data_IF_233778125365
#
_entry.id   IF_233778125365
#
_cell.length_a   1.000
_cell.length_b   1.000
_cell.length_c   1.000
_cell.angle_alpha   90.00
_cell.angle_beta   90.00
_cell.angle_gamma   90.00
#
_symmetry.space_group_name_H-M   'P 1'
#
loop_
_entity.id
_entity.type
_entity.pdbx_description
1 polymer ?
#
# COMPACT_ATOMS: atom_id res chain seq x y z
N UNK A 1 9.91 6.45 -18.62
CA UNK A 1 10.24 7.20 -18.64
C UNK A 1 9.52 8.01 -17.27
N UNK A 2 8.32 7.68 -16.45
CA UNK A 2 8.06 8.10 -15.66
C UNK A 2 8.45 7.79 -14.01
N UNK A 3 9.15 6.92 -13.86
CA UNK A 3 9.87 6.12 -12.41
C UNK A 3 11.08 7.49 -12.41
N UNK A 4 11.58 8.02 -13.18
CA UNK A 4 12.66 8.77 -13.41
C UNK A 4 12.52 10.14 -12.87
N UNK A 5 11.21 11.05 -13.09
CA UNK A 5 10.36 12.30 -12.76
C UNK A 5 9.96 11.51 -11.32
N UNK A 6 9.35 11.38 -11.03
CA UNK A 6 8.90 10.62 -9.48
C UNK A 6 10.03 10.79 -8.17
N UNK A 7 11.27 10.04 -9.30
CA UNK A 7 12.79 9.73 -8.34
C UNK A 7 13.27 11.38 -7.92
N UNK A 8 13.25 12.30 -9.13
CA UNK A 8 13.24 13.94 -9.11
C UNK A 8 12.43 14.70 -8.31
N UNK A 9 11.34 14.26 -8.30
CA UNK A 9 10.38 15.43 -7.63
C UNK A 9 10.26 14.83 -6.10
N UNK A 10 11.18 13.81 -5.80
CA UNK A 10 11.10 12.85 -4.38
C UNK A 10 12.71 13.78 -3.81
N UNK A 11 13.17 13.43 -4.72
CA UNK A 11 14.67 14.49 -4.42
C UNK A 11 14.80 15.80 -3.88
N UNK A 12 14.02 16.60 -5.11
CA UNK A 12 13.28 17.94 -4.67
C UNK A 12 12.56 18.68 -3.41
N UNK A 13 11.74 17.36 -2.92
CA UNK A 13 10.90 17.64 -2.06
C UNK A 13 12.07 17.35 -0.65
N UNK A 14 12.83 16.27 -0.23
CA UNK A 14 13.71 16.51 0.67
C UNK A 14 14.67 17.03 0.75
N UNK A 15 14.96 17.67 -0.41
CA UNK A 15 15.83 18.85 -0.36
C UNK A 15 15.34 20.04 0.15
N UNK A 16 14.44 20.17 -0.31
CA UNK A 16 13.35 21.50 -0.01
C UNK A 16 13.14 21.49 1.39
N UNK A 17 12.89 20.62 2.10
CA UNK A 17 12.77 20.17 3.61
C UNK A 17 13.80 20.04 4.54
N UNK A 18 14.92 19.99 3.80
CA UNK A 18 16.43 20.00 4.68
C UNK A 18 16.55 21.66 4.83
N UNK A 19 16.39 22.29 3.61
CA UNK A 19 16.88 23.77 3.55
C UNK A 19 16.18 24.34 4.59
N UNK A 20 14.80 24.04 5.01
CA UNK A 20 14.19 24.87 5.81
C UNK A 20 14.45 24.34 7.44
N UNK A 21 14.74 23.38 7.81
CA UNK A 21 14.92 22.64 8.89
C UNK A 21 16.50 23.45 9.66
N UNK A 22 17.50 24.16 8.69
CA UNK A 22 18.53 24.59 9.51
C UNK A 22 18.10 26.25 9.63
N UNK A 23 17.02 26.89 9.78
CA UNK A 23 16.69 28.19 9.89
C UNK A 23 16.42 28.23 11.39
N UNK A 24 15.60 27.17 12.45
CA UNK A 24 15.14 27.78 13.72
C UNK A 24 15.88 27.30 14.77
N UNK A 25 16.40 28.11 15.53
CA UNK A 25 17.34 28.06 16.78
C UNK A 25 16.28 28.81 17.63
N UNK A 26 14.70 27.44 18.31
CA UNK A 26 14.69 27.51 19.43
C UNK A 26 14.37 25.95 20.49
N UNK A 27 15.06 25.55 21.51
CA UNK A 27 14.42 24.56 22.50
C UNK A 27 13.25 24.55 22.34
N UNK A 28 12.27 23.80 21.61
CA UNK A 28 10.61 23.67 21.33
C UNK A 28 10.80 22.45 22.40
N UNK A 29 10.26 22.89 23.57
CA UNK A 29 9.48 21.10 24.24
C UNK A 29 9.23 20.34 23.15
N UNK A 30 8.98 19.22 23.65
CA UNK A 30 8.61 17.66 23.03
C UNK A 30 7.04 18.02 22.15
N UNK A 31 7.68 17.84 20.80
CA UNK A 31 6.93 18.26 19.17
C UNK A 31 5.08 17.52 19.64
N UNK A 32 4.23 17.95 19.14
CA UNK A 32 3.34 17.55 19.79
C UNK A 32 2.30 16.73 18.54
N UNK A 33 3.03 16.87 17.07
CA UNK A 33 2.55 16.61 16.33
C UNK A 33 3.87 16.48 15.44
N UNK A 34 4.06 14.93 14.32
CA UNK A 34 4.88 14.69 13.30
C UNK A 34 4.40 14.58 11.71
N UNK A 35 5.34 15.17 11.01
CA UNK A 35 4.92 14.58 9.61
C UNK A 35 6.28 13.78 8.91
N UNK A 36 6.16 12.54 8.28
CA UNK A 36 6.58 11.77 7.58
C UNK A 36 6.48 11.43 6.17
N UNK A 37 7.42 10.92 5.17
CA UNK A 37 7.04 10.67 4.27
C UNK A 37 8.54 9.28 4.46
N UNK A 38 7.78 7.78 3.94
CA UNK A 38 8.35 6.67 3.59
C UNK A 38 8.42 5.77 2.26
N UNK A 39 9.79 5.42 2.23
CA UNK A 39 8.95 4.76 0.90
C UNK A 39 10.08 3.32 0.68
N UNK A 40 10.07 2.15 0.05
CA UNK A 40 10.92 0.92 0.21
C UNK A 40 9.62 0.10 -0.53
N UNK A 41 10.53 -0.85 -0.18
CA UNK A 41 9.42 -2.60 -0.67
C UNK A 41 8.08 -2.79 0.36
N UNK A 42 6.83 -2.77 -0.62
CA UNK A 42 5.51 -2.82 0.15
C UNK A 42 4.68 -4.35 -1.03
N UNK A 43 5.30 -5.26 -0.71
CA UNK A 43 4.96 -6.18 -1.85
C UNK A 43 5.10 -5.77 -3.53
N UNK A 44 6.01 -4.72 -3.55
CA UNK A 44 6.30 -4.09 -4.48
C UNK A 44 6.83 -2.54 -4.11
N UNK A 45 7.42 -1.55 -5.11
CA UNK A 45 7.95 -0.02 -4.53
C UNK A 45 6.44 0.38 -4.09
N UNK A 46 6.52 1.03 -2.55
CA UNK A 46 5.72 2.22 -1.75
C UNK A 46 6.26 3.27 -1.26
N UNK A 47 5.52 4.07 -1.64
CA UNK A 47 5.49 5.60 -1.04
C UNK A 47 4.77 5.34 -0.26
N UNK A 48 4.82 5.72 1.44
CA UNK A 48 4.03 5.83 2.69
C UNK A 48 3.72 7.44 2.98
N UNK A 49 2.78 8.34 3.32
CA UNK A 49 2.58 9.51 3.79
C UNK A 49 1.92 9.49 4.99
N UNK A 50 2.80 10.02 6.08
CA UNK A 50 2.44 9.93 7.81
C UNK A 50 2.06 11.46 8.50
N UNK A 51 0.83 11.01 9.47
CA UNK A 51 0.44 12.20 10.26
C UNK A 51 0.38 11.63 11.70
N UNK A 52 1.33 11.75 12.71
CA UNK A 52 1.08 11.67 14.22
C UNK A 52 1.13 12.54 14.73
N UNK A 53 0.34 11.72 15.83
CA UNK A 53 0.01 13.08 17.14
C UNK A 53 0.45 12.19 17.69
N UNK A 54 1.10 12.66 18.42
CA UNK A 54 2.73 12.03 19.57
C UNK A 54 1.95 12.35 20.96
N UNK A 55 1.93 11.05 21.72
CA UNK A 55 1.42 11.02 22.68
C UNK A 55 1.42 11.96 23.80
N UNK A 56 2.53 13.12 24.01
CA UNK A 56 2.50 14.31 24.59
C UNK A 56 1.72 15.66 24.29
N UNK A 57 0.86 15.38 23.15
CA UNK A 57 -0.28 16.04 22.55
C UNK A 57 -1.76 15.38 23.20
N UNK A 58 -1.74 14.31 24.04
CA UNK A 58 -2.86 13.58 24.22
C UNK A 58 -2.07 12.92 26.14
N UNK A 59 -3.46 12.66 26.67
CA UNK A 59 -3.09 11.55 27.67
C UNK A 59 -3.30 10.11 27.16
N UNK A 60 -2.54 9.48 26.27
CA UNK A 60 -3.00 8.43 25.68
C UNK A 60 -1.49 8.13 25.64
N UNK A 61 -1.16 6.61 26.07
CA UNK A 61 0.22 6.03 26.48
C UNK A 61 0.72 5.48 25.14
N UNK A 62 -0.15 5.88 23.59
CA UNK A 62 0.62 5.66 22.65
C UNK A 62 0.15 6.77 21.71
N UNK A 63 1.43 6.94 20.72
CA UNK A 63 1.36 7.71 19.63
C UNK A 63 0.32 7.33 18.31
N UNK A 64 -0.59 8.24 17.92
CA UNK A 64 -1.81 7.87 16.96
C UNK A 64 -1.17 8.49 15.63
N UNK A 65 -1.50 7.56 14.68
CA UNK A 65 -0.69 7.92 13.39
C UNK A 65 -1.87 7.94 12.46
N UNK A 66 -2.25 8.61 11.46
CA UNK A 66 -3.26 8.64 10.16
C UNK A 66 -1.91 8.44 9.10
N UNK A 67 -2.22 7.49 7.92
CA UNK A 67 -1.38 7.24 6.86
C UNK A 67 -1.83 7.02 5.68
N UNK A 68 -1.38 7.38 4.32
CA UNK A 68 -1.74 6.96 3.16
C UNK A 68 -0.63 6.38 2.41
N UNK A 69 -0.84 5.03 1.92
CA UNK A 69 0.17 4.45 1.01
C UNK A 69 -0.20 4.87 -0.74
N UNK A 70 0.89 4.36 -1.04
CA UNK A 70 0.27 4.02 -2.78
C UNK A 70 1.70 3.08 -2.95
N UNK A 71 1.03 2.29 -3.68
CA UNK A 71 2.33 1.04 -4.21
C UNK A 71 1.64 0.53 -4.96
N UNK A 72 3.43 -0.13 -6.19
CA UNK A 72 3.10 -0.49 -7.58
C UNK A 72 3.37 -1.89 -7.42
N UNK A 73 2.42 -2.77 -7.76
CA UNK A 73 2.60 -4.03 -7.73
C UNK A 73 2.09 -4.98 -8.70
N UNK A 74 2.55 -6.36 -8.64
CA UNK A 74 2.47 -7.23 -9.95
C UNK A 74 0.92 -7.42 -9.83
N UNK A 75 -0.19 -7.21 -10.47
CA UNK A 75 -1.85 -7.58 -10.38
C UNK A 75 -1.92 -8.78 -10.71
N UNK A 76 -1.21 -9.94 -11.32
CA UNK A 76 -0.82 -11.37 -11.23
C UNK A 76 -0.92 -11.48 -12.74
N UNK A 77 -2.12 -12.43 -12.75
CA UNK A 77 -1.52 -13.28 -14.44
C UNK A 77 -2.35 -12.81 -15.54
N UNK A 78 -2.06 -12.09 -16.92
CA UNK A 78 -3.26 -11.30 -17.83
C UNK A 78 -4.02 -12.48 -18.19
N UNK A 79 -3.50 -13.89 -18.67
CA UNK A 79 -4.07 -14.27 -19.53
C UNK A 79 -5.45 -15.00 -18.83
N UNK A 80 -4.87 -15.47 -17.43
CA UNK A 80 -6.06 -15.94 -16.37
C UNK A 80 -7.07 -15.18 -16.23
N UNK A 81 -6.36 -13.95 -16.09
CA UNK A 81 -7.28 -12.55 -15.97
C UNK A 81 -8.40 -12.24 -16.98
N UNK A 82 -7.54 -12.13 -18.37
CA UNK A 82 -8.65 -12.22 -19.12
C UNK A 82 -9.88 -13.26 -19.76
N UNK A 83 -9.89 -14.68 -19.42
CA UNK A 83 -10.21 -15.94 -19.65
C UNK A 83 -11.45 -15.61 -18.25
N UNK A 84 -11.11 -14.88 -17.14
CA UNK A 84 -11.68 -15.38 -15.87
C UNK A 84 -12.97 -14.00 -16.03
N UNK A 85 -12.31 -12.68 -16.69
CA UNK A 85 -12.77 -11.32 -16.29
C UNK A 85 -13.50 -10.88 -17.88
N UNK A 86 -13.26 -11.58 -18.86
CA UNK A 86 -13.64 -10.43 -20.00
C UNK A 86 -14.38 -11.97 -21.30
N UNK A 87 -15.27 -11.59 -21.91
CA UNK A 87 -16.09 -12.35 -23.22
C UNK A 87 -15.23 -12.54 -24.19
N UNK A 88 -14.45 -11.54 -24.48
CA UNK A 88 -14.06 -11.43 -26.14
C UNK A 88 -12.78 -12.22 -26.34
N UNK A 89 -12.59 -12.77 -27.44
CA UNK A 89 -11.21 -12.97 -28.07
C UNK A 89 -10.91 -12.31 -28.56
N UNK A 90 -9.32 -11.80 -27.59
CA UNK A 90 -8.58 -10.74 -28.05
C UNK A 90 -7.14 -11.25 -28.38
N UNK A 91 -6.63 -10.92 -29.43
CA UNK A 91 -5.32 -10.77 -29.90
C UNK A 91 -4.36 -9.87 -29.58
N UNK A 92 -3.39 -9.72 -29.15
CA UNK A 92 -1.93 -9.11 -28.66
C UNK A 92 -0.77 -9.16 -27.68
N UNK A 93 -0.04 -8.55 -27.44
CA UNK A 93 0.84 -8.60 -26.80
C UNK A 93 0.17 -8.38 -25.11
N UNK A 94 -0.12 -9.22 -24.15
CA UNK A 94 -0.58 -8.63 -22.79
C UNK A 94 0.44 -7.73 -21.62
N UNK A 95 0.01 -6.65 -21.56
CA UNK A 95 0.57 -5.74 -20.42
C UNK A 95 -0.16 -5.48 -19.45
N UNK A 96 0.52 -5.59 -18.39
CA UNK A 96 -0.51 -5.25 -17.27
C UNK A 96 0.01 -4.12 -16.24
N UNK A 97 -0.50 -4.00 -15.36
CA UNK A 97 -0.02 -2.79 -13.92
C UNK A 97 -0.48 -3.10 -13.02
N UNK A 98 -0.23 -2.95 -12.06
CA UNK A 98 -1.25 -3.19 -10.24
C UNK A 98 -0.92 -1.69 -9.58
N UNK A 99 -1.89 -1.23 -8.91
CA UNK A 99 -1.42 -0.24 -7.73
C UNK A 99 -2.48 -1.08 -6.76
N UNK A 100 -2.07 -0.36 -5.42
CA UNK A 100 -3.07 -0.39 -4.41
C UNK A 100 -2.63 1.28 -3.70
N UNK A 101 -3.92 1.87 -3.13
CA UNK A 101 -3.90 3.25 -2.13
C UNK A 101 -4.10 2.45 -0.98
N UNK A 102 -3.32 2.59 0.24
CA UNK A 102 -3.87 2.10 1.83
C UNK A 102 -3.88 2.94 2.39
N UNK A 103 -4.87 3.10 3.34
CA UNK A 103 -5.26 3.40 3.86
C UNK A 103 -4.80 2.90 5.62
N UNK A 104 -3.94 3.70 6.45
CA UNK A 104 -3.63 3.14 7.83
C UNK A 104 -4.00 3.79 9.02
N UNK A 105 -4.29 3.95 10.14
CA UNK A 105 -4.34 4.37 11.41
C UNK A 105 -3.85 3.25 12.24
N UNK A 106 -2.26 3.78 12.93
CA UNK A 106 -1.69 3.21 13.78
C UNK A 106 -1.36 3.62 15.23
N UNK A 107 -1.49 2.85 15.89
CA UNK A 107 -1.04 2.98 17.00
C UNK A 107 0.38 2.73 17.57
N UNK A 108 1.22 3.55 17.77
CA UNK A 108 3.06 3.36 18.07
C UNK A 108 3.09 3.42 19.29
N UNK A 109 3.46 2.06 19.98
CA UNK A 109 3.59 1.96 21.49
C UNK A 109 5.02 1.87 21.54
N UNK A 110 5.67 2.62 22.46
CA UNK A 110 7.21 2.70 22.92
C UNK A 110 7.80 1.78 23.68
N UNK A 111 8.80 1.19 22.86
CA UNK A 111 9.51 0.46 23.69
C UNK A 111 10.86 -0.09 23.02
N UNK A 112 11.59 -0.34 23.66
CA UNK A 112 13.21 -0.67 23.50
C UNK A 112 13.65 -1.95 23.09
N UNK A 113 13.77 -1.87 21.62
CA UNK A 113 13.90 -2.90 20.79
C UNK A 113 15.23 -2.73 20.10
N UNK A 114 16.20 -4.66 20.43
CA UNK A 114 17.62 -4.70 19.86
C UNK A 114 18.66 -3.64 20.87
N UNK A 115 18.07 -3.22 22.16
CA UNK A 115 18.69 -1.92 22.42
C UNK A 115 18.34 -0.59 22.00
N UNK A 116 17.73 -0.35 20.59
CA UNK A 116 17.31 1.09 20.74
C UNK A 116 16.50 1.41 21.54
N UNK A 117 16.89 2.63 21.93
CA UNK A 117 16.08 3.52 22.76
C UNK A 117 14.50 3.73 22.09
N UNK A 118 14.11 4.63 20.59
CA UNK A 118 13.57 5.01 20.01
C UNK A 118 13.09 4.14 19.13
N UNK A 119 12.41 2.88 19.51
CA UNK A 119 11.81 2.13 18.60
C UNK A 119 10.32 2.03 19.33
N UNK A 120 9.48 1.50 18.74
CA UNK A 120 8.11 1.25 18.37
C UNK A 120 7.30 0.24 18.02
N UNK A 121 6.81 -0.97 19.04
CA UNK A 121 5.49 -1.89 17.98
C UNK A 121 4.36 -0.65 17.29
N UNK A 122 4.39 -0.78 16.27
CA UNK A 122 3.08 -0.55 15.41
C UNK A 122 2.26 -1.24 15.87
N UNK A 123 0.95 -1.08 15.48
CA UNK A 123 -0.28 -2.28 15.16
C UNK A 123 -1.76 -1.11 15.11
N UNK A 124 -2.47 -1.54 13.84
CA UNK A 124 -3.57 -0.92 13.67
C UNK A 124 -4.95 -1.22 12.44
N UNK A 125 -5.93 -0.51 12.40
CA UNK A 125 -6.49 -1.41 10.76
C UNK A 125 -5.74 -0.78 9.65
N UNK A 126 -5.98 -1.22 8.50
CA UNK A 126 -5.69 -1.00 7.19
C UNK A 126 -6.90 -1.23 6.35
N UNK A 127 -6.94 -0.13 5.72
CA UNK A 127 -7.99 -0.29 4.46
C UNK A 127 -7.54 -0.20 2.72
N UNK A 128 -7.51 -1.14 1.76
CA UNK A 128 -7.03 -1.02 0.53
C UNK A 128 -7.55 -0.70 -0.52
N UNK A 129 -7.73 -0.15 -1.26
CA UNK A 129 -8.15 -0.01 -2.59
C UNK A 129 -7.07 -0.43 -3.75
N UNK A 130 -7.56 -1.50 -3.95
CA UNK A 130 -6.50 -2.51 -5.15
C UNK A 130 -7.18 -2.46 -6.82
N UNK A 131 -6.58 -2.13 -7.49
CA UNK A 131 -6.76 -1.86 -8.80
C UNK A 131 -5.42 -2.50 -9.89
N UNK A 132 -5.97 -3.77 -10.47
CA UNK A 132 -4.79 -4.33 -12.08
C UNK A 132 -5.66 -4.01 -12.95
N UNK A 133 -4.66 -3.45 -13.90
CA UNK A 133 -4.92 -3.17 -15.29
C UNK A 133 -4.16 -4.13 -16.14
N UNK A 134 -4.76 -4.47 -17.35
CA UNK A 134 -4.63 -5.30 -17.91
C UNK A 134 -4.91 -5.17 -19.37
N UNK A 135 -4.15 -4.54 -20.59
CA UNK A 135 -3.80 -4.15 -21.79
C UNK A 135 -3.37 -5.61 -22.73
N UNK A 136 -4.22 -5.07 -23.84
CA UNK A 136 -3.63 -6.18 -24.90
C UNK A 136 -3.28 -5.39 -25.89
N UNK A 137 -1.87 -5.12 -26.12
CA UNK A 137 -1.15 -4.25 -26.98
C UNK A 137 -1.82 -4.61 -28.60
N UNK A 138 -1.89 -4.19 -29.32
CA UNK A 138 -2.04 -4.21 -30.82
C UNK A 138 -3.55 -5.28 -30.91
N UNK A 139 -3.99 -5.67 -29.84
CA UNK A 139 -5.78 -5.75 -29.92
C UNK A 139 -6.74 -4.77 -29.52
N UNK A 140 -8.14 -5.48 -29.15
CA UNK A 140 -9.00 -4.32 -29.29
C UNK A 140 -9.58 -4.12 -27.33
N UNK A 141 -8.70 -4.93 -26.37
CA UNK A 141 -9.01 -4.75 -25.37
C UNK A 141 -8.47 -4.32 -23.94
N UNK A 142 -8.96 -3.52 -23.28
CA UNK A 142 -8.08 -3.20 -21.75
C UNK A 142 -9.23 -3.28 -20.91
N UNK A 143 -9.00 -3.93 -19.70
CA UNK A 143 -9.93 -3.62 -18.66
C UNK A 143 -8.61 -3.77 -17.47
N UNK A 144 -9.68 -3.48 -16.51
CA UNK A 144 -9.38 -3.04 -14.99
C UNK A 144 -10.04 -3.95 -14.13
N UNK A 145 -9.62 -4.63 -12.89
CA UNK A 145 -10.01 -5.91 -11.96
C UNK A 145 -10.00 -4.76 -10.61
N UNK A 146 -11.27 -4.60 -9.62
CA UNK A 146 -10.63 -3.29 -8.51
C UNK A 146 -11.28 -4.39 -7.52
N UNK A 147 -10.70 -4.28 -6.33
CA UNK A 147 -10.81 -4.53 -5.04
C UNK A 147 -10.95 -3.55 -3.89
N UNK A 148 -11.68 -3.69 -2.99
CA UNK A 148 -11.72 -2.69 -1.54
C UNK A 148 -11.78 -3.52 -0.73
N UNK A 149 -10.76 -3.60 0.31
CA UNK A 149 -10.03 -4.20 1.42
C UNK A 149 -9.72 -3.62 2.55
N UNK A 150 -10.04 -4.56 3.86
CA UNK A 150 -10.23 -4.31 4.75
C UNK A 150 -8.75 -5.21 5.52
N UNK A 151 -8.21 -4.93 6.82
CA UNK A 151 -7.31 -5.80 7.65
C UNK A 151 -7.07 -4.64 8.66
N UNK A 152 -6.03 -5.83 8.89
CA UNK A 152 -5.28 -5.41 10.35
C UNK A 152 -2.89 -5.59 9.54
N UNK A 153 -2.64 -4.76 10.45
CA UNK A 153 -0.76 -4.75 10.32
C UNK A 153 -0.30 -4.42 11.43
N UNK A 154 0.90 -4.60 11.27
CA UNK A 154 1.67 -4.59 12.34
C UNK A 154 3.13 -4.45 12.13
N UNK A 155 3.75 -4.25 12.82
CA UNK A 155 5.42 -3.86 12.88
C UNK A 155 6.20 -3.64 14.07
N UNK A 156 7.14 -3.30 13.42
CA UNK A 156 8.35 -2.73 13.97
C UNK A 156 8.78 -1.35 13.26
N UNK A 157 9.24 -0.61 14.23
CA UNK A 157 9.25 0.79 14.09
C UNK A 157 10.34 1.57 14.68
N UNK A 158 11.50 1.82 14.23
CA UNK A 158 13.38 2.69 14.98
C UNK A 158 13.53 4.13 14.09
N UNK A 159 13.83 4.83 15.19
CA UNK A 159 13.67 6.22 14.75
C UNK A 159 15.26 6.81 15.11
N UNK A 160 16.25 7.48 14.03
CA UNK A 160 17.30 8.35 14.18
C UNK A 160 17.13 9.54 14.16
N UNK A 161 17.54 10.47 15.12
CA UNK A 161 17.71 11.55 15.40
C UNK A 161 18.63 12.16 14.42
N UNK A 162 18.35 12.47 13.28
CA UNK A 162 19.81 13.35 12.54
C UNK A 162 19.83 14.83 12.65
N UNK A 163 18.56 15.52 13.19
CA UNK A 163 18.61 16.87 13.42
C UNK A 163 17.60 17.50 14.55
N UNK A 164 17.77 18.63 14.71
CA UNK A 164 16.54 18.76 16.05
C UNK A 164 15.46 18.07 15.81
N UNK A 165 14.66 19.50 14.92
CA UNK A 165 13.40 18.24 14.20
C UNK A 165 13.17 17.17 13.28
N UNK A 166 14.34 17.07 12.74
CA UNK A 166 14.53 15.88 11.83
C UNK A 166 14.82 14.73 11.88
N UNK A 167 13.94 13.31 12.14
CA UNK A 167 14.07 11.86 12.40
C UNK A 167 14.15 10.84 11.29
N UNK A 168 15.18 10.06 11.61
CA UNK A 168 15.26 8.71 10.27
C UNK A 168 14.50 8.13 10.77
N UNK A 169 13.84 7.37 9.89
CA UNK A 169 12.67 5.94 10.09
C UNK A 169 13.40 5.06 9.58
N UNK A 170 13.30 3.79 10.13
CA UNK A 170 13.30 2.45 9.99
C UNK A 170 12.18 1.43 9.80
N UNK A 171 11.19 0.88 9.30
CA UNK A 171 9.71 0.12 9.28
C UNK A 171 9.92 -1.15 8.81
N UNK A 172 9.56 -2.18 9.71
CA UNK A 172 9.50 -3.17 9.16
C UNK A 172 8.41 -3.94 9.52
N UNK A 173 7.01 -4.68 8.61
CA UNK A 173 6.22 -5.44 9.53
C UNK A 173 5.24 -5.82 7.93
N UNK A 174 4.15 -6.30 8.53
CA UNK A 174 3.25 -6.89 7.63
C UNK A 174 1.73 -5.94 7.96
N UNK A 175 1.06 -6.01 6.70
CA UNK A 175 -0.05 -5.87 6.72
C UNK A 175 -1.22 -7.14 6.36
N UNK A 176 -1.92 -7.63 6.73
CA UNK A 176 -2.94 -8.43 6.08
C UNK A 176 -4.17 -8.14 5.95
N UNK A 177 -5.23 -8.52 4.90
CA UNK A 177 -6.25 -7.77 4.37
C UNK A 177 -6.96 -8.83 4.05
N UNK A 178 -8.54 -9.14 4.22
CA UNK A 178 -9.61 -9.66 4.15
C UNK A 178 -9.89 -10.03 3.19
N UNK A 179 -9.76 -11.21 2.64
CA UNK A 179 -10.26 -11.47 1.06
C UNK A 179 -11.27 -10.64 0.34
N UNK A 180 -12.18 -9.71 -0.84
CA UNK A 180 -12.61 -8.89 -0.87
C UNK A 180 -13.85 -9.41 -2.08
N UNK A 181 -14.28 -8.91 -2.85
CA UNK A 181 -14.60 -8.98 -4.06
C UNK A 181 -14.14 -8.77 -5.28
N UNK A 182 -13.90 -9.23 -6.20
CA UNK A 182 -12.97 -8.69 -7.21
C UNK A 182 -14.28 -8.22 -8.57
N UNK A 183 -14.09 -7.16 -8.85
CA UNK A 183 -14.89 -6.43 -9.81
C UNK A 183 -13.87 -6.29 -10.92
N UNK A 184 -14.18 -6.84 -12.02
CA UNK A 184 -13.88 -7.05 -13.45
C UNK A 184 -14.74 -6.15 -14.43
N UNK A 185 -14.25 -6.48 -15.58
CA UNK A 185 -15.25 -5.51 -16.89
C UNK A 185 -16.84 -6.11 -16.56
N UNK A 186 -17.09 -7.37 -17.11
CA UNK A 186 -18.29 -8.35 -17.44
C UNK A 186 -18.65 -9.12 -16.21
N UNK A 187 -18.03 -9.18 -14.97
CA UNK A 187 -18.38 -9.83 -13.81
C UNK A 187 -17.84 -9.70 -12.85
N UNK A 188 -18.21 -10.14 -11.83
CA UNK A 188 -17.40 -10.06 -10.50
C UNK A 188 -17.59 -11.09 -9.62
N UNK A 189 -16.47 -11.51 -9.24
CA UNK A 189 -16.26 -12.26 -7.77
C UNK A 189 -15.67 -12.42 -6.28
N UNK A 190 -17.60 -12.96 -5.75
CA UNK A 190 -17.30 -12.65 -4.17
C UNK A 190 -16.27 -13.89 -3.58
N UNK A 191 -16.04 -13.81 -2.46
CA UNK A 191 -15.93 -14.68 -1.61
C UNK A 191 -16.73 -15.65 -0.70
N UNK A 192 -17.97 -15.10 -0.67
CA UNK A 192 -19.51 -15.46 -0.36
C UNK A 192 -19.91 -16.45 -1.74
N UNK A 193 -19.40 -16.49 -2.62
CA UNK A 193 -19.50 -17.10 -3.83
C UNK A 193 -21.30 -16.27 -4.87
N UNK A 194 -21.74 -15.25 -3.99
CA UNK A 194 -22.38 -14.47 -4.76
C UNK A 194 -21.89 -13.65 -5.63
N UNK A 195 -21.36 -14.66 -6.78
CA UNK A 195 -20.95 -14.32 -8.27
C UNK A 195 -21.88 -13.42 -9.08
N UNK A 196 -21.27 -12.38 -9.80
CA UNK A 196 -22.21 -11.64 -10.70
C UNK A 196 -22.05 -12.24 -12.09
N UNK A 197 -22.78 -13.18 -12.92
CA UNK A 197 -22.20 -13.20 -14.24
C UNK A 197 -20.99 -14.47 -14.49
N UNK A 198 -20.84 -15.43 -13.33
CA UNK A 198 -19.48 -16.12 -13.45
C UNK A 198 -19.63 -16.89 -15.05
N UNK A 199 -18.38 -16.83 -15.19
CA UNK A 199 -17.96 -17.03 -16.64
C UNK A 199 -17.52 -18.70 -16.31
N UNK A 200 -17.21 -19.59 -17.52
CA UNK A 200 -17.31 -21.10 -17.98
C UNK A 200 -15.58 -21.21 -18.61
N UNK A 201 -14.67 -22.02 -18.36
CA UNK A 201 -13.81 -22.31 -19.33
C UNK A 201 -14.37 -22.65 -20.46
N UNK A 202 -14.90 -23.02 -20.73
CA UNK A 202 -15.27 -23.70 -22.03
C UNK A 202 -17.12 -23.36 -22.10
N UNK A 203 -17.25 -23.24 -23.40
CA UNK A 203 -18.74 -22.81 -23.85
C UNK A 203 -19.30 -23.96 -23.51
N UNK A 204 -19.63 -25.31 -23.84
CA UNK A 204 -20.03 -26.39 -22.95
C UNK A 204 -19.87 -27.25 -21.66
N UNK A 205 -19.02 -26.47 -20.93
CA UNK A 205 -18.52 -26.95 -19.38
C UNK A 205 -19.58 -26.42 -18.87
N UNK A 206 -20.28 -27.28 -17.66
CA UNK A 206 -21.87 -26.25 -16.84
C UNK A 206 -20.78 -25.84 -15.81
N UNK A 207 -19.45 -26.02 -15.89
CA UNK A 207 -18.61 -25.50 -14.69
C UNK A 207 -18.23 -23.94 -14.49
N UNK A 208 -18.47 -23.16 -13.90
CA UNK A 208 -18.39 -21.54 -14.39
C UNK A 208 -17.15 -21.99 -13.43
N UNK A 209 -16.07 -20.23 -13.11
CA UNK A 209 -15.16 -19.71 -12.70
C UNK A 209 -15.38 -19.49 -11.51
N UNK A 210 -15.16 -19.52 -10.10
CA UNK A 210 -15.11 -19.39 -8.85
C UNK A 210 -14.64 -18.26 -8.23
N UNK A 211 -14.45 -17.72 -7.37
CA UNK A 211 -13.83 -16.61 -6.80
C UNK A 211 -12.16 -17.06 -6.00
N UNK A 212 -12.08 -18.52 -6.26
CA UNK A 212 -11.17 -18.99 -6.01
C UNK A 212 -10.05 -18.86 -7.47
N UNK A 213 -10.18 -19.07 -8.72
CA UNK A 213 -9.90 -19.02 -9.39
C UNK A 213 -9.63 -17.48 -9.87
N UNK A 214 -10.55 -16.40 -9.47
CA UNK A 214 -10.34 -15.30 -9.83
C UNK A 214 -9.39 -15.05 -9.25
N UNK A 215 -9.37 -15.38 -8.03
CA UNK A 215 -8.39 -14.67 -6.64
C UNK A 215 -6.84 -15.33 -7.08
N UNK A 216 -6.75 -16.53 -7.63
CA UNK A 216 -5.61 -16.77 -7.94
C UNK A 216 -4.87 -16.36 -9.48
N UNK A 217 -5.93 -15.68 -10.06
CA UNK A 217 -5.72 -14.99 -11.34
C UNK A 217 -5.33 -13.76 -10.78
N UNK A 218 -5.64 -12.88 -10.00
CA UNK A 218 -5.58 -11.68 -9.64
C UNK A 218 -5.12 -11.61 -7.89
N UNK A 219 -3.66 -10.66 -8.10
CA UNK A 219 -2.67 -11.02 -7.04
C UNK A 219 -3.34 -10.05 -6.33
N UNK A 220 -4.63 -9.67 -5.90
CA UNK A 220 -4.73 -8.73 -4.80
C UNK A 220 -4.11 -8.43 -3.76
N UNK A 221 -4.00 -7.34 -2.77
CA UNK A 221 -3.16 -7.27 -1.96
C UNK A 221 -3.62 -7.92 -0.56
N UNK A 222 -3.26 -9.61 0.16
CA UNK A 222 -3.84 -9.85 1.29
C UNK A 222 -2.73 -10.63 2.36
N UNK A 223 -1.51 -10.32 1.82
CA UNK A 223 -0.43 -10.20 2.68
C UNK A 223 0.85 -9.91 2.41
N UNK A 224 0.94 -8.56 2.37
CA UNK A 224 1.81 -7.35 2.45
C UNK A 224 2.80 -7.26 3.32
N UNK A 225 3.82 -8.09 3.47
CA UNK A 225 5.29 -7.85 4.23
C UNK A 225 5.77 -6.25 3.88
N UNK A 226 6.22 -5.58 4.15
CA UNK A 226 7.10 -4.22 3.97
C UNK A 226 8.52 -4.18 4.45
N UNK A 227 9.21 -3.15 4.28
CA UNK A 227 10.43 -2.92 4.45
C UNK A 227 10.30 -1.62 4.10
N UNK A 228 10.39 -0.20 4.69
CA UNK A 228 10.67 0.78 4.36
C UNK A 228 11.85 1.56 4.88
N UNK A 229 11.88 3.19 4.38
CA UNK A 229 12.71 3.79 5.45
C UNK A 229 11.99 4.91 4.93
N UNK A 230 12.32 6.45 5.93
CA UNK A 230 12.07 7.40 5.24
C UNK A 230 12.35 8.78 6.40
N UNK A 231 11.86 9.95 6.46
CA UNK A 231 11.55 10.91 7.44
C UNK A 231 10.70 11.10 7.85
N UNK A 232 11.14 11.46 8.82
CA UNK A 232 10.03 12.57 9.46
C UNK A 232 10.27 13.80 10.13
N UNK A 233 9.28 14.37 10.25
CA UNK A 233 9.21 16.41 10.68
C UNK A 233 8.56 16.43 11.98
N UNK A 234 9.40 16.59 13.18
CA UNK A 234 8.59 17.44 14.04
C UNK A 234 8.19 18.60 14.09
N UNK A 235 7.01 18.90 13.99
CA UNK A 235 6.86 20.45 13.95
C UNK A 235 6.39 20.71 15.02
#
# INVERSE_FOLDING_TARGET
MEAKKIFTLLSIILIGAGITAFGQKEAKGPSKVSAGILTGYNRGYGIQANFTLNKSASELPFDLRAGLGYTFLNPGNALDARRIFINNNTNGTPEKSGRSIDYRLDFLFSKSIFGMKQSYIVLGPRGSSFKGNFQYVGGNEEFDVISHQWGLGGGIESHFNMAQNLVFVVAVGLDYYLPSTLHGHDTSYSPDNDNVNPRNDNENDDNPFTYKDANEAIAQPTFMPYAMIGVTLNL
#
